data_IF_531491818696
#
_entry.id   IF_531491818696
#
_cell.length_a   1.000
_cell.length_b   1.000
_cell.length_c   1.000
_cell.angle_alpha   90.00
_cell.angle_beta   90.00
_cell.angle_gamma   90.00
#
_symmetry.space_group_name_H-M   'P 1'
#
loop_
_entity.id
_entity.type
_entity.pdbx_description
1 polymer ?
#
# COMPACT_ATOMS: atom_id res chain seq x y z
N UNK A 1 -36.12 -98.32 -14.21
CA UNK A 1 -35.63 -97.75 -12.67
C UNK A 1 -34.12 -96.89 -12.78
N UNK A 2 -34.58 -95.79 -13.06
CA UNK A 2 -33.26 -94.77 -12.05
C UNK A 2 -33.82 -93.40 -12.38
N UNK A 3 -34.25 -92.71 -11.47
CA UNK A 3 -34.51 -91.39 -11.02
C UNK A 3 -33.12 -90.90 -10.95
N UNK A 4 -33.36 -89.56 -11.90
CA UNK A 4 -32.07 -88.69 -11.92
C UNK A 4 -32.89 -87.43 -11.80
N UNK A 5 -32.98 -86.63 -10.06
CA UNK A 5 -33.15 -86.06 -9.08
C UNK A 5 -32.51 -85.17 -9.53
N UNK A 6 -33.42 -83.74 -9.96
CA UNK A 6 -33.22 -82.20 -10.47
C UNK A 6 -32.68 -81.68 -9.36
N UNK A 7 -31.09 -80.96 -9.58
CA UNK A 7 -30.88 -80.31 -7.68
C UNK A 7 -31.23 -78.92 -8.12
N UNK A 8 -31.30 -78.32 -6.64
CA UNK A 8 -31.95 -77.26 -6.77
C UNK A 8 -30.69 -76.06 -6.58
N UNK A 9 -31.40 -74.78 -7.27
CA UNK A 9 -30.52 -73.32 -7.09
C UNK A 9 -29.89 -73.15 -6.31
N UNK A 10 -28.61 -72.85 -6.67
CA UNK A 10 -27.78 -72.22 -5.04
C UNK A 10 -28.50 -70.86 -5.25
N UNK A 11 -28.46 -70.32 -3.30
CA UNK A 11 -28.80 -69.00 -3.78
C UNK A 11 -26.93 -68.07 -3.11
N UNK A 12 -27.55 -67.10 -3.60
CA UNK A 12 -26.46 -65.75 -3.53
C UNK A 12 -24.93 -65.77 -3.60
N UNK A 13 -24.01 -64.99 -4.04
CA UNK A 13 -23.49 -63.97 -3.94
C UNK A 13 -24.13 -62.47 -3.65
N UNK A 14 -24.73 -62.21 -2.66
CA UNK A 14 -25.31 -60.54 -2.63
C UNK A 14 -23.63 -59.96 -2.07
N UNK A 15 -23.09 -58.63 -2.91
CA UNK A 15 -22.02 -57.76 -2.99
C UNK A 15 -21.75 -57.28 -1.93
N UNK A 16 -20.79 -57.19 -1.18
CA UNK A 16 -20.72 -56.97 0.11
C UNK A 16 -21.42 -55.34 -0.07
N UNK A 17 -21.84 -55.25 1.51
CA UNK A 17 -22.56 -53.83 1.63
C UNK A 17 -21.91 -52.42 1.19
N UNK A 18 -21.97 -51.79 0.29
CA UNK A 18 -21.04 -50.64 0.27
C UNK A 18 -20.93 -50.00 1.75
N UNK A 19 -19.88 -49.97 2.51
CA UNK A 19 -19.66 -48.90 3.47
C UNK A 19 -20.80 -47.68 3.24
N UNK A 20 -21.62 -47.09 4.26
CA UNK A 20 -22.30 -46.10 3.92
C UNK A 20 -21.06 -45.11 4.19
N UNK A 21 -20.87 -43.83 3.04
CA UNK A 21 -19.93 -43.43 3.53
C UNK A 21 -20.03 -42.64 4.92
N UNK A 22 -19.11 -42.68 5.98
CA UNK A 22 -19.49 -42.00 7.56
C UNK A 22 -19.71 -40.32 6.94
N UNK A 23 -20.37 -39.45 8.02
CA UNK A 23 -20.27 -38.41 7.65
C UNK A 23 -18.64 -38.02 7.16
N UNK A 24 -18.98 -37.27 6.46
CA UNK A 24 -17.31 -36.56 5.97
C UNK A 24 -17.18 -35.73 6.78
N UNK A 25 -16.08 -36.09 7.90
CA UNK A 25 -15.20 -34.84 8.32
C UNK A 25 -15.03 -33.91 8.27
N UNK A 26 -15.89 -32.20 8.01
CA UNK A 26 -15.76 -31.19 7.75
C UNK A 26 -13.96 -31.41 7.72
N UNK A 27 -13.37 -31.10 6.25
CA UNK A 27 -12.08 -30.45 6.50
C UNK A 27 -11.41 -29.57 7.62
N UNK A 28 -10.72 -30.11 8.77
CA UNK A 28 -10.32 -28.45 9.47
C UNK A 28 -9.88 -27.28 8.26
N UNK A 29 -11.02 -26.43 8.20
CA UNK A 29 -10.61 -25.35 7.41
C UNK A 29 -9.81 -24.50 7.63
N UNK A 30 -8.59 -24.01 7.19
CA UNK A 30 -7.46 -23.18 7.62
C UNK A 30 -8.07 -22.05 7.29
N UNK A 31 -8.65 -21.23 7.60
CA UNK A 31 -9.59 -20.02 7.52
C UNK A 31 -8.76 -18.90 7.01
N UNK A 32 -7.68 -18.89 7.71
CA UNK A 32 -6.42 -17.64 7.89
C UNK A 32 -5.82 -17.96 6.60
N UNK A 33 -5.54 -19.27 6.35
CA UNK A 33 -4.55 -19.31 4.99
C UNK A 33 -5.55 -19.56 3.73
N UNK A 34 -6.69 -19.63 3.72
CA UNK A 34 -7.54 -19.65 2.78
C UNK A 34 -8.09 -18.13 2.57
N UNK A 35 -7.97 -17.16 3.60
CA UNK A 35 -8.32 -15.97 3.18
C UNK A 35 -7.17 -15.35 2.71
N UNK A 36 -6.39 -15.62 3.00
CA UNK A 36 -4.86 -15.23 2.42
C UNK A 36 -4.60 -15.68 1.08
N UNK A 37 -4.67 -16.96 0.50
CA UNK A 37 -4.68 -17.44 -0.65
C UNK A 37 -5.71 -16.96 -1.76
N UNK A 38 -7.23 -16.50 -0.93
CA UNK A 38 -8.09 -16.06 -1.92
C UNK A 38 -7.82 -14.62 -2.13
N UNK A 39 -6.82 -13.65 -1.30
CA UNK A 39 -6.55 -12.64 -1.42
C UNK A 39 -5.68 -12.35 -2.87
N UNK A 40 -4.51 -13.37 -2.42
CA UNK A 40 -3.41 -13.45 -3.37
C UNK A 40 -4.48 -13.77 -4.99
N UNK A 41 -5.25 -14.53 -5.15
CA UNK A 41 -6.01 -14.89 -6.13
C UNK A 41 -6.64 -13.40 -6.70
N UNK A 42 -7.24 -12.96 -6.05
CA UNK A 42 -8.09 -11.58 -6.55
C UNK A 42 -7.11 -10.10 -6.97
N UNK A 43 -5.75 -10.37 -6.27
CA UNK A 43 -4.85 -9.61 -6.66
C UNK A 43 -4.78 -9.92 -7.82
N UNK A 44 -4.01 -11.08 -8.56
CA UNK A 44 -3.82 -11.37 -9.60
C UNK A 44 -4.73 -11.35 -10.46
N UNK A 45 -5.79 -12.03 -10.16
CA UNK A 45 -6.96 -12.19 -11.26
C UNK A 45 -7.95 -10.81 -11.43
N UNK A 46 -7.86 -10.13 -11.05
CA UNK A 46 -8.95 -8.68 -11.04
C UNK A 46 -7.96 -7.73 -10.88
N UNK A 47 -6.74 -8.08 -10.62
CA UNK A 47 -6.23 -6.35 -10.37
C UNK A 47 -6.40 -5.87 -9.17
N UNK A 48 -7.11 -6.15 -8.10
CA UNK A 48 -7.83 -5.59 -7.16
C UNK A 48 -6.49 -5.42 -5.99
N UNK A 49 -6.85 -4.23 -5.06
CA UNK A 49 -6.16 -4.03 -4.13
C UNK A 49 -5.90 -5.17 -3.55
N UNK A 50 -4.56 -5.49 -1.96
CA UNK A 50 -5.01 -6.44 -1.42
C UNK A 50 -5.85 -6.00 0.00
N UNK A 51 -5.19 -4.18 0.62
CA UNK A 51 -5.80 -3.83 1.57
C UNK A 51 -7.48 -3.34 1.25
N UNK A 52 -7.76 -3.87 0.00
CA UNK A 52 -9.32 -3.28 -0.13
C UNK A 52 -9.95 -4.94 0.27
N UNK A 53 -9.32 -5.88 -0.47
CA UNK A 53 -9.81 -7.42 -0.57
C UNK A 53 -9.61 -7.90 1.01
N UNK A 54 -8.71 -7.96 1.35
CA UNK A 54 -8.61 -8.97 2.54
C UNK A 54 -9.91 -8.23 3.65
N UNK A 55 -9.60 -6.90 4.30
CA UNK A 55 -10.92 -6.78 5.08
C UNK A 55 -11.90 -7.20 5.00
N UNK A 56 -12.32 -7.39 3.76
CA UNK A 56 -13.90 -7.43 3.20
C UNK A 56 -13.98 -9.03 3.26
N UNK A 57 -13.05 -9.42 2.88
CA UNK A 57 -12.50 -11.32 3.12
C UNK A 57 -13.05 -11.61 4.43
N UNK A 58 -12.04 -11.33 5.69
CA UNK A 58 -12.16 -11.46 7.02
C UNK A 58 -13.55 -10.82 7.58
N UNK A 59 -14.30 -9.89 7.33
CA UNK A 59 -15.63 -9.74 7.62
C UNK A 59 -16.56 -10.70 7.54
N UNK A 60 -16.28 -10.98 6.36
CA UNK A 60 -17.71 -11.91 5.30
C UNK A 60 -17.48 -13.29 6.44
N UNK A 61 -15.98 -13.57 6.06
CA UNK A 61 -16.00 -15.21 7.22
C UNK A 61 -15.50 -15.30 8.54
N UNK A 62 -16.31 -13.94 9.05
CA UNK A 62 -15.36 -13.67 10.71
C UNK A 62 -14.41 -14.38 10.92
N UNK A 63 -13.52 -13.82 10.35
CA UNK A 63 -11.88 -14.36 10.79
C UNK A 63 -11.69 -12.91 11.38
N UNK A 64 -11.18 -13.02 12.80
CA UNK A 64 -10.72 -12.59 13.81
C UNK A 64 -9.50 -12.57 14.75
N UNK A 65 -8.67 -12.04 15.78
CA UNK A 65 -7.47 -11.79 16.34
C UNK A 65 -6.53 -12.77 15.55
N UNK A 66 -5.54 -13.75 15.70
CA UNK A 66 -4.91 -14.71 15.59
C UNK A 66 -4.77 -14.81 13.85
N UNK A 67 -6.00 -15.64 13.37
CA UNK A 67 -6.23 -16.26 12.67
C UNK A 67 -6.22 -14.88 11.64
N UNK A 68 -7.29 -13.57 11.89
CA UNK A 68 -6.55 -12.42 11.15
C UNK A 68 -5.45 -11.91 10.67
N UNK A 69 -4.12 -11.81 11.99
CA UNK A 69 -3.42 -11.63 11.81
C UNK A 69 -2.39 -12.55 11.08
N UNK A 70 -2.75 -13.47 10.93
CA UNK A 70 -2.21 -14.92 10.12
C UNK A 70 -1.99 -14.43 8.87
N UNK A 71 -3.41 -14.22 8.54
CA UNK A 71 -4.07 -14.40 7.23
C UNK A 71 -3.54 -12.59 6.36
N UNK A 72 -3.56 -11.75 6.99
CA UNK A 72 -2.82 -10.19 6.83
C UNK A 72 -1.35 -10.80 6.15
N UNK A 73 -0.89 -11.06 7.32
CA UNK A 73 0.68 -11.53 7.19
C UNK A 73 0.83 -12.54 6.01
N UNK A 74 -0.17 -12.99 5.77
CA UNK A 74 0.51 -14.45 4.83
C UNK A 74 -0.15 -13.81 3.40
N UNK A 75 -1.38 -12.77 3.39
CA UNK A 75 -1.54 -12.03 1.95
C UNK A 75 -0.75 -11.12 1.78
N UNK A 76 -0.36 -10.02 2.50
CA UNK A 76 0.72 -9.30 2.41
C UNK A 76 2.02 -9.36 1.85
N UNK A 77 2.30 -10.25 2.58
CA UNK A 77 3.66 -10.92 2.66
C UNK A 77 3.93 -12.00 1.43
N UNK A 78 3.05 -12.33 0.84
CA UNK A 78 3.16 -13.36 -0.11
C UNK A 78 3.24 -12.17 -1.87
N UNK A 79 2.52 -10.97 -1.33
CA UNK A 79 2.28 -10.13 -2.47
C UNK A 79 3.50 -9.65 -2.48
N UNK A 80 4.07 -8.86 -1.66
CA UNK A 80 5.44 -7.95 -1.15
C UNK A 80 6.41 -9.33 -2.02
N UNK A 81 6.72 -10.16 -1.41
CA UNK A 81 7.79 -11.38 -1.92
C UNK A 81 7.88 -11.63 -3.18
N UNK A 82 6.55 -11.00 -4.00
CA UNK A 82 6.61 -12.15 -5.37
C UNK A 82 7.69 -12.44 -6.41
N UNK A 83 8.80 -11.60 -6.51
CA UNK A 83 9.87 -11.62 -7.40
C UNK A 83 10.64 -12.65 -6.63
N UNK A 84 11.02 -12.28 -5.33
CA UNK A 84 11.72 -13.25 -4.45
C UNK A 84 11.01 -14.71 -4.70
N UNK A 85 9.70 -14.94 -4.38
CA UNK A 85 9.15 -16.36 -4.52
C UNK A 85 9.09 -16.57 -5.52
N UNK A 86 9.34 -16.33 -7.15
CA UNK A 86 8.87 -16.52 -8.36
C UNK A 86 10.36 -17.24 -8.52
N UNK A 87 11.62 -15.97 -8.16
CA UNK A 87 12.80 -16.42 -8.41
C UNK A 87 13.15 -17.93 -7.88
N UNK A 88 12.62 -18.57 -6.32
CA UNK A 88 12.86 -19.32 -5.48
C UNK A 88 12.29 -20.66 -6.11
N UNK A 89 11.02 -20.01 -6.77
CA UNK A 89 10.29 -21.52 -7.49
C UNK A 89 10.32 -21.77 -8.37
N UNK A 90 11.26 -20.68 -9.15
CA UNK A 90 11.79 -21.14 -10.55
C UNK A 90 13.16 -22.05 -10.39
N UNK A 91 13.82 -21.76 -9.52
CA UNK A 91 15.14 -22.65 -9.13
C UNK A 91 14.51 -24.11 -8.66
N UNK A 92 13.70 -24.27 -7.85
CA UNK A 92 12.46 -25.55 -7.72
C UNK A 92 12.12 -26.15 -8.55
N UNK A 93 11.94 -25.92 -9.48
CA UNK A 93 10.88 -26.15 -10.44
C UNK A 93 10.99 -26.43 -12.10
N UNK A 94 10.92 -27.72 -12.68
CA UNK A 94 11.67 -28.12 -13.91
C UNK A 94 10.82 -27.65 -15.11
N UNK A 95 9.63 -27.59 -14.48
CA UNK A 95 8.25 -26.28 -14.86
C UNK A 95 8.12 -25.17 -15.39
N UNK A 96 8.61 -24.51 -16.35
CA UNK A 96 8.46 -22.69 -16.65
C UNK A 96 7.58 -22.59 -15.16
N UNK A 97 7.33 -21.08 -15.22
CA UNK A 97 6.29 -20.92 -13.76
C UNK A 97 5.17 -20.25 -14.72
N UNK A 98 5.18 -19.70 -15.89
CA UNK A 98 4.02 -19.16 -16.99
C UNK A 98 3.60 -20.42 -17.07
N UNK A 99 4.00 -21.77 -17.23
CA UNK A 99 3.26 -23.33 -17.94
C UNK A 99 2.59 -23.54 -16.37
N UNK A 100 2.82 -23.52 -15.54
CA UNK A 100 2.14 -23.76 -14.20
C UNK A 100 0.87 -23.23 -14.01
N UNK A 101 -0.53 -23.53 -13.21
CA UNK A 101 -1.80 -23.31 -13.08
C UNK A 101 -1.76 -22.30 -12.31
N UNK A 102 -2.55 -21.32 -12.61
CA UNK A 102 -2.19 -20.15 -11.86
C UNK A 102 -2.69 -19.91 -10.42
N UNK A 103 -3.47 -21.27 -10.30
CA UNK A 103 -4.18 -21.31 -8.80
C UNK A 103 -3.02 -22.40 -7.68
N UNK A 104 -2.65 -23.10 -8.70
CA UNK A 104 -1.74 -23.47 -8.54
C UNK A 104 -0.07 -23.09 -7.85
N UNK A 105 0.01 -21.91 -8.43
CA UNK A 105 1.42 -21.35 -8.36
C UNK A 105 0.99 -20.06 -7.57
N UNK A 106 -0.23 -19.44 -7.35
CA UNK A 106 -0.65 -18.26 -6.30
C UNK A 106 -0.40 -19.52 -4.36
N UNK A 107 -0.56 -20.77 -4.75
CA UNK A 107 -0.81 -21.78 -3.24
C UNK A 107 0.21 -21.82 -3.56
N UNK A 108 1.68 -22.20 -4.20
CA UNK A 108 3.29 -22.27 -4.11
C UNK A 108 4.00 -21.08 -3.60
N UNK A 109 3.62 -19.89 -4.24
CA UNK A 109 4.13 -18.31 -3.65
C UNK A 109 3.70 -18.48 -2.37
N UNK A 110 2.45 -18.88 -1.58
CA UNK A 110 1.84 -18.85 -0.24
C UNK A 110 2.58 -19.82 0.29
N UNK A 111 2.64 -21.10 0.13
CA UNK A 111 3.70 -22.09 0.74
C UNK A 111 5.18 -21.34 0.88
N UNK A 112 5.57 -20.84 -0.04
CA UNK A 112 6.96 -19.89 -0.17
C UNK A 112 7.36 -19.49 0.85
N UNK A 113 6.45 -18.54 0.55
CA UNK A 113 6.34 -17.29 1.57
C UNK A 113 6.56 -17.66 3.41
N UNK A 114 4.93 -18.79 3.29
CA UNK A 114 4.81 -19.36 4.95
C UNK A 114 6.88 -19.93 5.13
N UNK A 115 7.66 -20.56 4.12
CA UNK A 115 8.80 -21.64 4.23
C UNK A 115 9.94 -20.07 4.82
N UNK A 116 9.93 -19.22 4.15
CA UNK A 116 11.11 -18.44 3.75
C UNK A 116 11.29 -17.16 5.00
N UNK A 117 9.55 -16.17 5.28
CA UNK A 117 9.63 -15.62 5.95
C UNK A 117 8.66 -15.41 7.00
N UNK A 118 8.36 -16.57 7.37
CA UNK A 118 7.62 -16.94 8.67
C UNK A 118 8.48 -17.67 9.78
N UNK A 119 7.66 -18.03 10.80
CA UNK A 119 8.29 -18.67 11.98
C UNK A 119 7.60 -19.77 11.97
N UNK A 120 6.88 -20.52 10.69
CA UNK A 120 5.47 -21.21 11.09
C UNK A 120 6.50 -23.18 10.68
N UNK A 121 6.37 -23.57 11.25
CA UNK A 121 7.87 -25.18 11.23
C UNK A 121 7.55 -25.44 9.83
N UNK A 122 9.05 -25.70 8.86
CA UNK A 122 8.54 -26.25 7.72
C UNK A 122 7.51 -27.00 7.43
N UNK A 123 7.27 -28.67 7.83
CA UNK A 123 6.59 -29.34 7.80
C UNK A 123 4.89 -29.01 7.93
N UNK A 124 4.47 -27.98 8.86
CA UNK A 124 3.06 -27.34 8.38
C UNK A 124 2.92 -26.67 7.78
N UNK A 125 3.81 -26.16 7.17
CA UNK A 125 3.65 -24.58 5.82
C UNK A 125 3.19 -25.75 4.99
N UNK A 126 4.18 -26.65 4.81
CA UNK A 126 4.15 -27.62 3.81
C UNK A 126 2.75 -28.60 3.63
N UNK A 127 2.45 -28.94 5.26
CA UNK A 127 1.62 -29.83 4.84
C UNK A 127 0.24 -28.63 4.85
N UNK A 128 -0.53 -27.42 5.30
CA UNK A 128 -1.19 -26.71 5.01
C UNK A 128 -1.82 -26.41 3.74
N UNK A 129 -0.39 -26.14 2.76
CA UNK A 129 -0.66 -25.86 1.59
C UNK A 129 -0.85 -26.89 0.78
N UNK A 130 -0.38 -27.84 0.46
CA UNK A 130 -0.46 -28.86 -0.36
C UNK A 130 -2.24 -29.51 0.32
N UNK A 131 -2.61 -29.33 1.55
CA UNK A 131 -3.54 -29.38 1.85
C UNK A 131 -4.64 -28.53 0.58
N UNK A 132 -4.72 -27.46 0.89
CA UNK A 132 -4.99 -26.13 0.13
C UNK A 132 -5.28 -26.32 -1.22
N UNK A 133 -4.05 -27.01 -1.79
CA UNK A 133 -4.03 -27.33 -3.37
C UNK A 133 -4.90 -28.75 -3.69
N UNK A 134 -4.88 -29.90 -2.41
CA UNK A 134 -5.40 -30.74 -2.68
C UNK A 134 -7.12 -30.27 -2.92
N UNK A 135 -7.70 -29.36 -1.77
CA UNK A 135 -9.25 -29.26 -1.73
C UNK A 135 -9.49 -28.75 -3.27
N UNK A 136 -8.44 -27.92 -3.94
CA UNK A 136 -8.83 -26.59 -4.94
C UNK A 136 -8.24 -27.73 -6.10
N UNK A 137 -7.31 -28.60 -6.13
CA UNK A 137 -6.91 -28.75 -7.65
C UNK A 137 -6.83 -30.10 -8.09
N UNK A 138 -7.39 -30.99 -6.65
CA UNK A 138 -6.58 -32.74 -6.85
C UNK A 138 -5.73 -33.03 -6.33
N UNK A 139 -5.27 -34.38 -5.98
CA UNK A 139 -4.23 -35.11 -5.53
C UNK A 139 -2.85 -35.06 -6.48
N UNK A 140 -2.97 -34.90 -7.75
CA UNK A 140 -1.80 -34.49 -8.62
C UNK A 140 -1.23 -33.46 -8.92
N UNK A 141 -2.38 -31.98 -8.37
CA UNK A 141 -1.29 -31.14 -8.20
C UNK A 141 -0.56 -30.85 -7.05
N UNK A 142 -1.63 -31.27 -5.87
CA UNK A 142 -1.04 -31.45 -4.75
C UNK A 142 0.51 -32.03 -4.23
N UNK A 143 1.13 -33.14 -4.95
CA UNK A 143 1.74 -34.19 -5.05
C UNK A 143 2.88 -33.26 -5.24
N UNK A 144 2.52 -32.21 -6.70
CA UNK A 144 3.66 -31.73 -7.29
C UNK A 144 4.13 -30.44 -5.88
N UNK A 145 2.82 -29.70 -5.96
CA UNK A 145 3.23 -28.87 -4.70
C UNK A 145 4.30 -29.15 -3.76
N UNK A 146 4.16 -30.65 -2.98
CA UNK A 146 4.92 -31.03 -1.69
C UNK A 146 6.15 -31.14 -2.55
N UNK A 147 6.08 -31.58 -3.87
CA UNK A 147 7.70 -32.16 -3.85
C UNK A 147 8.50 -30.36 -4.00
N UNK A 148 7.81 -29.22 -4.90
CA UNK A 148 8.47 -28.01 -4.97
C UNK A 148 8.54 -27.43 -3.39
N UNK A 149 7.83 -27.40 -2.96
CA UNK A 149 7.68 -26.43 -1.18
C UNK A 149 8.73 -27.45 -0.94
N UNK A 150 9.06 -28.90 -1.19
CA UNK A 150 10.02 -29.51 -0.18
C UNK A 150 11.60 -28.89 -0.42
N UNK A 151 11.67 -28.69 -1.87
CA UNK A 151 13.02 -28.25 -2.17
C UNK A 151 13.34 -26.82 -1.92
N UNK A 152 12.31 -26.03 -1.97
CA UNK A 152 11.76 -24.70 -1.22
C UNK A 152 12.39 -24.66 0.15
N UNK A 153 12.22 -25.29 1.01
CA UNK A 153 12.76 -25.59 2.47
C UNK A 153 14.12 -26.51 2.87
N UNK A 154 14.69 -26.65 1.74
CA UNK A 154 16.29 -27.03 1.66
C UNK A 154 17.35 -26.15 2.12
N UNK A 155 16.77 -24.68 1.89
CA UNK A 155 17.57 -23.52 2.32
C UNK A 155 16.65 -22.27 2.74
N UNK A 156 17.10 -21.68 3.54
CA UNK A 156 17.03 -20.05 4.08
C UNK A 156 17.11 -19.06 3.04
N UNK A 157 16.18 -18.13 3.29
CA UNK A 157 16.08 -17.03 2.18
C UNK A 157 17.45 -15.98 2.01
N UNK A 158 18.64 -16.34 2.77
CA UNK A 158 19.67 -15.58 2.78
C UNK A 158 20.79 -16.61 1.58
N UNK A 159 20.56 -18.04 1.70
CA UNK A 159 21.12 -18.63 0.77
C UNK A 159 20.50 -18.80 -0.46
N UNK A 160 19.16 -18.66 -0.36
CA UNK A 160 18.77 -18.60 -1.88
C UNK A 160 18.99 -17.32 -2.30
N UNK A 161 19.27 -16.01 -1.66
CA UNK A 161 19.40 -14.72 -2.18
C UNK A 161 20.70 -14.70 -2.64
N UNK A 162 21.60 -15.63 -2.06
CA UNK A 162 22.81 -15.68 -2.38
C UNK A 162 23.65 -16.60 -3.89
N UNK A 163 22.45 -17.64 -3.95
CA UNK A 163 22.53 -18.70 -4.98
C UNK A 163 22.18 -17.93 -6.28
N UNK A 164 20.95 -17.22 -5.94
CA UNK A 164 20.12 -16.57 -7.51
C UNK A 164 20.15 -14.94 -7.54
N UNK A 165 20.77 -14.02 -6.54
CA UNK A 165 21.18 -12.65 -6.78
C UNK A 165 22.43 -13.01 -7.92
N UNK A 166 22.37 -11.59 -8.79
CA UNK A 166 23.70 -11.49 -9.38
C UNK A 166 24.43 -11.11 -8.10
N UNK A 167 26.23 -10.59 -8.72
CA UNK A 167 26.65 -10.09 -7.76
C UNK A 167 27.01 -8.96 -7.53
N UNK A 168 27.10 -9.01 -5.89
CA UNK A 168 26.46 -7.26 -5.48
C UNK A 168 28.28 -6.44 -6.02
N UNK A 169 28.98 -6.99 -6.25
CA UNK A 169 30.11 -5.86 -6.78
C UNK A 169 30.01 -5.74 -7.83
N UNK A 170 29.52 -6.24 -8.82
CA UNK A 170 29.09 -6.06 -10.17
C UNK A 170 27.77 -5.56 -10.60
N UNK A 171 26.65 -6.06 -9.82
CA UNK A 171 25.24 -5.22 -9.90
C UNK A 171 24.77 -5.51 -8.68
N UNK A 172 24.61 -4.49 -7.73
CA UNK A 172 24.30 -3.99 -6.67
C UNK A 172 22.56 -3.70 -6.80
N UNK A 173 22.26 -2.97 -7.61
CA UNK A 173 20.68 -3.12 -8.14
C UNK A 173 19.85 -4.25 -8.15
N UNK A 174 20.70 -5.18 -8.95
CA UNK A 174 19.88 -5.93 -9.49
C UNK A 174 20.16 -7.16 -8.03
N UNK A 175 20.99 -7.24 -7.31
CA UNK A 175 21.72 -7.53 -6.12
C UNK A 175 20.23 -7.45 -5.13
N UNK A 176 19.93 -6.31 -4.94
CA UNK A 176 19.03 -5.73 -3.92
C UNK A 176 17.35 -5.64 -4.68
N UNK A 177 17.55 -5.66 -5.35
CA UNK A 177 16.74 -6.00 -6.20
C UNK A 177 15.63 -7.88 -6.15
N UNK A 178 16.47 -8.93 -5.84
CA UNK A 178 16.18 -9.95 -5.31
C UNK A 178 16.23 -9.80 -3.71
N UNK A 179 17.39 -9.45 -3.45
CA UNK A 179 17.31 -9.58 -1.75
C UNK A 179 16.50 -8.62 -0.83
N UNK A 180 14.88 -8.08 -1.19
CA UNK A 180 14.33 -7.17 -1.15
C UNK A 180 13.38 -7.12 -1.87
N UNK A 181 12.77 -8.20 -2.68
CA UNK A 181 11.77 -8.78 -3.48
C UNK A 181 11.41 -7.23 -4.16
N UNK A 182 11.81 -6.53 -4.95
CA UNK A 182 11.28 -5.00 -5.32
C UNK A 182 11.99 -5.08 -6.96
N UNK A 183 11.44 -5.30 -7.86
CA UNK A 183 11.36 -4.80 -9.23
C UNK A 183 12.95 -4.15 -9.48
N UNK A 184 13.61 -4.58 -10.40
CA UNK A 184 14.85 -3.62 -10.65
C UNK A 184 14.42 -2.17 -10.86
N UNK A 185 13.69 -1.81 -11.68
CA UNK A 185 13.52 -0.21 -11.66
C UNK A 185 13.07 0.52 -10.84
N UNK A 186 12.46 -0.19 -9.80
CA UNK A 186 12.10 0.75 -8.47
C UNK A 186 13.23 0.92 -7.73
N UNK A 187 14.44 -0.49 -7.17
CA UNK A 187 15.32 0.08 -6.78
C UNK A 187 16.29 0.94 -7.39
N UNK A 188 16.47 0.81 -9.03
CA UNK A 188 16.77 2.37 -9.55
C UNK A 188 16.58 3.71 -9.06
N UNK A 189 15.32 3.90 -9.17
CA UNK A 189 14.01 4.65 -9.00
C UNK A 189 14.62 5.47 -7.21
N UNK A 190 14.61 4.12 -6.49
CA UNK A 190 15.36 4.78 -5.24
C UNK A 190 17.00 5.18 -4.91
N UNK A 191 17.29 4.49 -5.61
CA UNK A 191 18.83 4.47 -5.36
C UNK A 191 19.20 5.78 -6.40
N UNK A 192 18.68 6.43 -7.23
CA UNK A 192 18.61 7.86 -8.14
C UNK A 192 18.35 9.03 -7.28
N UNK A 193 16.84 8.50 -6.50
CA UNK A 193 16.57 9.61 -5.23
C UNK A 193 17.42 9.92 -4.04
N UNK A 194 18.01 8.92 -4.12
CA UNK A 194 19.00 8.62 -2.76
C UNK A 194 20.22 9.98 -2.95
N UNK A 195 20.26 9.59 -4.30
CA UNK A 195 21.61 10.52 -4.74
C UNK A 195 22.54 10.11 -4.22
N UNK A 196 23.38 11.38 -3.44
CA UNK A 196 24.68 11.20 -2.49
C UNK A 196 24.74 9.91 -1.36
N UNK A 197 23.09 9.56 -1.24
CA UNK A 197 23.03 8.85 0.07
C UNK A 197 22.70 7.51 -0.03
N UNK A 198 23.47 7.20 -1.50
CA UNK A 198 23.35 5.66 -2.41
C UNK A 198 23.55 4.80 -1.64
N UNK A 199 24.46 4.83 -0.15
CA UNK A 199 24.86 3.93 0.71
C UNK A 199 23.37 3.45 1.42
N UNK A 200 22.52 4.42 1.92
CA UNK A 200 21.57 3.78 2.34
C UNK A 200 20.04 2.94 1.60
N UNK A 201 21.28 2.61 0.53
CA UNK A 201 19.62 1.83 -0.93
C UNK A 201 19.36 0.60 -0.22
N UNK A 202 20.06 -0.10 0.73
CA UNK A 202 19.68 -1.38 1.20
C UNK A 202 18.58 -0.74 2.34
N UNK A 203 18.85 0.26 3.36
CA UNK A 203 17.80 0.39 4.50
C UNK A 203 16.89 0.80 4.20
N UNK A 204 16.46 1.48 3.06
CA UNK A 204 15.37 2.12 2.19
C UNK A 204 14.86 1.42 1.84
N UNK A 205 15.34 0.03 1.26
CA UNK A 205 14.56 -0.68 0.43
C UNK A 205 13.90 -1.67 1.64
N UNK A 206 14.47 -2.19 2.37
CA UNK A 206 14.33 -2.83 3.83
C UNK A 206 13.14 -2.60 4.77
N UNK A 207 12.77 -0.87 4.98
CA UNK A 207 12.31 -0.56 5.67
C UNK A 207 11.02 -0.16 4.38
N UNK A 208 10.72 -0.10 2.86
CA UNK A 208 9.68 -0.68 2.25
C UNK A 208 9.60 -1.98 2.21
N UNK A 209 10.64 -3.07 2.38
CA UNK A 209 9.87 -4.67 2.55
C UNK A 209 9.19 -4.75 4.19
N UNK A 210 9.51 -3.95 5.08
CA UNK A 210 8.88 -3.87 6.08
C UNK A 210 7.39 -4.12 6.49
N UNK A 211 6.83 -4.37 7.12
CA UNK A 211 5.53 -4.47 7.70
C UNK A 211 4.69 -2.59 7.85
N UNK A 212 4.03 -1.92 7.50
CA UNK A 212 3.73 -0.76 7.58
C UNK A 212 3.32 -0.19 9.00
N UNK A 213 3.98 0.60 9.99
CA UNK A 213 3.65 1.16 10.87
C UNK A 213 2.02 2.05 10.52
N UNK A 214 1.09 1.69 11.35
CA UNK A 214 -0.24 2.29 11.32
C UNK A 214 -0.56 3.59 12.15
N UNK A 215 -1.07 4.83 11.41
CA UNK A 215 -0.69 5.41 12.07
C UNK A 215 -2.26 6.81 11.75
N UNK A 216 -2.99 7.07 12.98
CA UNK A 216 -3.87 7.82 13.07
C UNK A 216 -3.65 9.72 12.91
N UNK A 217 -3.99 10.23 12.78
CA UNK A 217 -4.52 11.49 12.36
C UNK A 217 -5.95 11.75 13.32
N UNK A 218 -5.76 12.45 14.80
CA UNK A 218 -6.53 13.20 15.41
C UNK A 218 -6.84 14.65 14.90
N UNK A 219 -8.47 14.77 14.82
CA UNK A 219 -8.96 15.85 13.84
C UNK A 219 -9.06 16.98 15.03
N UNK A 220 -7.88 18.21 14.16
CA UNK A 220 -7.55 19.54 15.21
C UNK A 220 -8.89 19.88 15.25
N UNK A 221 -9.01 20.51 16.87
CA UNK A 221 -10.76 21.11 17.29
C UNK A 221 -11.44 19.80 18.12
N UNK A 222 -11.15 19.07 17.54
CA UNK A 222 -11.95 17.78 18.19
C UNK A 222 -11.30 16.69 18.85
N UNK A 223 -9.82 16.44 18.84
CA UNK A 223 -9.45 15.55 20.02
C UNK A 223 -7.97 15.87 19.62
N UNK A 224 -7.18 15.70 20.88
CA UNK A 224 -5.58 16.15 21.00
C UNK A 224 -4.69 14.70 20.45
N UNK A 225 -3.54 14.67 20.18
CA UNK A 225 -2.83 13.06 19.53
C UNK A 225 -2.84 12.53 21.13
N UNK A 226 -2.54 13.29 22.10
CA UNK A 226 -2.39 12.83 23.88
C UNK A 226 -3.94 12.21 23.96
N UNK A 227 -4.94 12.81 23.46
CA UNK A 227 -6.18 12.00 24.07
C UNK A 227 -6.37 11.27 23.16
N UNK A 228 -6.31 11.20 22.16
CA UNK A 228 -6.31 9.89 21.34
C UNK A 228 -5.41 9.01 21.57
N UNK A 229 -3.92 8.78 21.75
CA UNK A 229 -3.25 7.94 22.12
C UNK A 229 -3.75 7.51 23.32
N UNK A 230 -4.47 8.15 24.33
CA UNK A 230 -5.28 7.45 25.65
C UNK A 230 -5.98 6.90 25.46
N UNK A 231 -7.05 7.11 24.08
CA UNK A 231 -8.69 6.28 23.91
C UNK A 231 -7.65 4.87 22.96
N UNK A 232 -6.62 5.08 22.54
CA UNK A 232 -6.14 3.71 21.42
C UNK A 232 -5.56 2.83 22.17
N UNK A 233 -5.10 3.18 23.04
CA UNK A 233 -3.58 2.61 23.53
C UNK A 233 -2.37 2.50 22.85
N UNK A 234 -2.40 3.74 21.64
CA UNK A 234 -1.33 4.13 21.30
C UNK A 234 -0.42 4.77 21.63
N UNK A 235 0.90 5.61 20.94
CA UNK A 235 1.65 6.50 21.20
C UNK A 235 1.48 7.67 20.58
N UNK A 236 2.15 9.36 20.81
CA UNK A 236 2.29 10.04 20.09
C UNK A 236 3.12 9.87 18.98
N UNK A 237 3.07 10.07 17.93
CA UNK A 237 4.17 9.90 16.90
C UNK A 237 5.06 11.02 17.33
N UNK A 238 6.23 11.08 16.53
CA UNK A 238 7.39 12.34 16.78
C UNK A 238 7.50 13.27 16.21
N UNK A 239 6.15 13.18 15.19
CA UNK A 239 6.99 14.94 14.26
C UNK A 239 5.82 15.43 14.21
N UNK A 240 3.93 14.62 14.17
CA UNK A 240 3.18 15.77 13.67
C UNK A 240 2.08 15.62 14.96
N UNK A 241 1.55 16.72 14.95
CA UNK A 241 1.16 17.48 16.34
C UNK A 241 -0.09 16.57 16.41
N UNK A 242 -1.16 15.76 15.53
CA UNK A 242 -2.01 15.23 15.46
C UNK A 242 -1.94 13.48 15.30
N UNK A 243 -0.67 12.80 15.24
CA UNK A 243 -0.33 11.53 14.62
C UNK A 243 -0.17 10.45 16.13
N UNK A 244 -0.71 9.37 16.09
CA UNK A 244 -0.58 8.73 16.73
C UNK A 244 -0.32 7.22 16.67
N UNK A 245 0.89 6.59 17.00
CA UNK A 245 1.10 5.46 16.11
C UNK A 245 0.42 4.36 17.07
N UNK A 246 -0.06 3.55 16.07
CA UNK A 246 -1.08 2.23 17.02
C UNK A 246 0.13 1.06 16.89
N UNK A 247 0.38 0.19 17.99
CA UNK A 247 1.01 -0.93 17.78
C UNK A 247 0.93 -1.79 16.99
N UNK A 248 1.77 -3.17 16.64
CA UNK A 248 1.22 -3.82 15.35
C UNK A 248 0.97 -4.73 15.70
N UNK A 249 -0.72 -5.01 15.33
CA UNK A 249 -1.27 -5.99 15.82
C UNK A 249 -2.94 -5.53 16.61
N UNK A 250 -2.68 -3.71 16.53
CA UNK A 250 -4.01 -3.18 17.04
C UNK A 250 -5.35 -3.53 16.82
N UNK A 251 -5.16 -4.47 15.47
CA UNK A 251 -6.83 -4.87 14.53
C UNK A 251 -6.64 -3.93 13.69
N UNK A 252 -8.31 -3.66 13.31
CA UNK A 252 -8.85 -3.41 12.51
C UNK A 252 -8.89 -1.25 12.70
N UNK A 253 -8.08 -0.57 12.31
CA UNK A 253 -8.43 0.53 12.49
C UNK A 253 -9.87 1.55 12.70
N UNK A 254 -10.20 0.73 11.49
CA UNK A 254 -11.86 1.37 11.24
C UNK A 254 -12.85 1.28 12.74
N UNK A 255 -12.40 0.11 13.06
CA UNK A 255 -13.50 -0.45 14.41
C UNK A 255 -12.75 0.34 15.52
N UNK A 256 -12.29 1.04 15.67
CA UNK A 256 -11.69 1.99 16.77
C UNK A 256 -12.62 3.17 17.39
N UNK A 257 -13.51 3.20 18.07
CA UNK A 257 -14.59 4.41 18.50
C UNK A 257 -13.74 5.57 17.61
N UNK A 258 -12.79 6.08 18.16
CA UNK A 258 -12.60 7.29 17.76
C UNK A 258 -12.57 7.67 16.27
N UNK A 259 -12.13 6.48 15.61
CA UNK A 259 -12.68 6.39 14.02
C UNK A 259 -13.93 6.17 13.05
N UNK A 260 -14.13 5.52 14.41
CA UNK A 260 -16.20 5.57 13.50
C UNK A 260 -16.68 6.47 13.91
N UNK A 261 -16.49 7.75 15.07
CA UNK A 261 -16.88 9.03 15.56
C UNK A 261 -16.46 9.56 14.53
N UNK A 262 -15.83 10.06 13.68
CA UNK A 262 -14.82 10.59 12.91
C UNK A 262 -14.20 11.78 13.62
N UNK A 263 -13.35 11.42 15.09
CA UNK A 263 -12.56 12.27 15.91
C UNK A 263 -11.21 12.09 15.17
N UNK A 264 -10.94 10.89 15.16
CA UNK A 264 -9.82 10.56 13.90
C UNK A 264 -10.24 9.70 12.87
N UNK A 265 -8.89 9.71 11.52
CA UNK A 265 -8.51 9.12 10.34
C UNK A 265 -7.60 8.27 10.27
N UNK A 266 -7.23 7.50 9.79
CA UNK A 266 -6.09 6.40 9.12
C UNK A 266 -5.15 7.13 8.30
N UNK A 267 -4.25 7.66 8.74
CA UNK A 267 -3.36 8.34 7.82
C UNK A 267 -1.86 8.18 8.25
N UNK A 268 -0.78 8.21 7.18
CA UNK A 268 0.61 8.31 7.44
C UNK A 268 0.98 9.82 8.16
N UNK A 269 1.91 9.55 9.46
CA UNK A 269 2.61 10.87 9.28
C UNK A 269 3.08 11.67 8.56
N UNK A 270 3.79 11.31 7.25
CA UNK A 270 4.22 11.76 6.52
C UNK A 270 3.54 12.33 5.43
N UNK A 271 2.28 11.88 5.13
CA UNK A 271 0.89 12.28 4.48
C UNK A 271 0.29 13.41 5.68
N UNK A 272 0.41 13.77 6.62
CA UNK A 272 0.24 14.91 7.50
C UNK A 272 0.94 15.94 7.88
N UNK A 273 2.47 15.88 7.48
CA UNK A 273 3.08 16.88 7.72
C UNK A 273 3.36 17.61 6.54
N UNK A 274 3.22 16.67 4.89
CA UNK A 274 2.98 17.36 3.95
C UNK A 274 1.76 18.39 4.03
N UNK A 275 0.59 18.40 4.40
CA UNK A 275 -0.63 18.84 4.63
C UNK A 275 -0.47 20.17 5.60
N UNK A 276 0.34 19.59 6.32
CA UNK A 276 0.60 20.50 7.87
C UNK A 276 1.76 21.77 7.26
N UNK A 277 2.59 21.72 6.41
CA UNK A 277 3.88 22.11 5.65
C UNK A 277 3.08 23.03 5.15
N UNK A 278 2.25 23.24 4.18
CA UNK A 278 1.39 24.41 3.60
C UNK A 278 0.63 25.12 4.28
N UNK A 279 0.18 24.60 5.35
CA UNK A 279 -0.60 25.80 6.78
C UNK A 279 0.06 26.51 7.15
N UNK A 280 1.77 25.91 7.54
CA UNK A 280 2.80 27.22 8.38
C UNK A 280 3.13 27.93 7.93
N UNK A 281 3.47 28.06 6.32
CA UNK A 281 4.19 29.03 5.48
C UNK A 281 2.94 30.71 5.59
N UNK A 282 3.61 31.29 6.14
CA UNK A 282 3.43 32.96 6.47
C UNK A 282 2.43 33.23 5.00
N UNK A 283 1.53 33.96 5.90
CA UNK A 283 0.39 34.53 4.07
C UNK A 283 0.81 35.95 4.97
N UNK A 284 0.49 37.15 4.11
CA UNK A 284 -0.02 38.20 3.80
C UNK A 284 -1.52 38.15 3.10
N UNK A 285 -2.27 39.07 4.03
CA UNK A 285 -3.69 39.20 3.72
C UNK A 285 -4.57 37.67 4.04
N UNK A 286 -5.67 37.50 3.37
CA UNK A 286 -6.52 36.59 3.65
C UNK A 286 -6.18 35.34 4.04
N UNK A 287 -6.42 34.30 4.86
CA UNK A 287 -6.32 32.85 4.99
C UNK A 287 -7.23 32.12 5.04
N UNK A 288 -8.31 32.16 4.48
CA UNK A 288 -9.52 31.81 4.51
C UNK A 288 -10.19 30.53 3.80
N UNK A 289 -10.11 30.91 2.26
CA UNK A 289 -10.18 30.00 1.27
C UNK A 289 -9.25 29.09 0.71
N UNK A 290 -9.25 27.98 1.03
CA UNK A 290 -8.45 26.88 1.14
C UNK A 290 -9.06 25.53 -0.18
N UNK A 291 -7.71 25.02 -0.55
CA UNK A 291 -8.18 24.09 -1.92
C UNK A 291 -7.63 23.00 -1.63
N UNK A 292 -7.89 21.46 -2.03
CA UNK A 292 -7.25 20.36 -2.11
C UNK A 292 -7.96 19.71 -3.59
N UNK A 293 -6.90 20.33 -4.48
CA UNK A 293 -7.00 19.44 -6.10
C UNK A 293 -7.11 18.22 -6.69
N UNK A 294 -6.80 17.75 -5.30
CA UNK A 294 -6.97 15.84 -5.65
C UNK A 294 -7.21 15.12 -4.40
N UNK A 295 -8.25 15.78 -3.71
CA UNK A 295 -8.63 15.16 -2.47
C UNK A 295 -8.92 13.93 -2.16
N UNK A 296 -9.22 13.01 -3.00
CA UNK A 296 -9.85 12.05 -2.57
C UNK A 296 -8.27 10.60 -2.28
N UNK A 297 -8.77 9.70 -1.04
CA UNK A 297 -9.59 9.48 -0.37
C UNK A 297 -10.33 10.34 0.56
N UNK A 298 -9.47 11.81 0.92
CA UNK A 298 -9.81 12.79 1.88
C UNK A 298 -9.37 12.50 3.25
N UNK A 299 -8.17 12.04 3.20
CA UNK A 299 -7.49 11.89 4.30
C UNK A 299 -6.52 13.49 4.85
N UNK A 300 -6.34 14.17 3.79
CA UNK A 300 -5.46 15.44 3.53
C UNK A 300 -6.61 16.39 3.84
N UNK A 301 -7.54 16.38 2.67
CA UNK A 301 -8.97 17.29 2.90
C UNK A 301 -9.06 17.59 4.40
N UNK A 302 -9.90 16.04 5.01
CA UNK A 302 -10.32 16.19 6.51
C UNK A 302 -9.06 17.34 7.43
N UNK A 303 -7.76 16.52 7.59
CA UNK A 303 -7.00 17.10 8.02
C UNK A 303 -6.97 18.83 8.00
N UNK A 304 -6.99 19.16 6.13
CA UNK A 304 -7.22 20.98 6.18
C UNK A 304 -8.19 21.48 6.62
N UNK A 305 -9.64 20.42 6.12
CA UNK A 305 -10.74 20.88 6.67
C UNK A 305 -10.82 21.50 8.05
N UNK A 306 -10.53 20.83 9.18
CA UNK A 306 -10.81 21.29 10.42
C UNK A 306 -9.32 22.22 10.70
N UNK A 307 -8.41 22.47 10.43
CA UNK A 307 -7.56 23.56 10.57
C UNK A 307 -8.15 24.66 10.39
N UNK A 308 -8.52 24.89 8.71
CA UNK A 308 -9.36 25.80 7.73
C UNK A 308 -10.53 26.47 8.79
N UNK A 309 -11.23 25.34 9.59
CA UNK A 309 -12.55 25.36 10.64
C UNK A 309 -11.97 26.59 11.83
N UNK A 310 -10.74 26.44 12.31
CA UNK A 310 -10.25 27.00 13.48
C UNK A 310 -9.94 28.20 13.22
N UNK A 311 -9.82 29.12 11.88
CA UNK A 311 -9.75 30.23 11.11
C UNK A 311 -10.56 30.92 11.01
N UNK A 312 -11.66 30.03 10.80
CA UNK A 312 -13.34 30.30 10.12
C UNK A 312 -13.60 30.75 9.14
N UNK A 313 -12.92 29.64 8.21
CA UNK A 313 -12.76 29.78 6.93
C UNK A 313 -13.18 28.28 6.17
N UNK A 314 -13.16 28.06 5.15
CA UNK A 314 -13.49 26.91 3.59
C UNK A 314 -12.59 26.23 3.27
N UNK A 315 -12.42 24.48 2.91
CA UNK A 315 -11.84 24.38 1.78
C UNK A 315 -12.34 23.67 0.92
N UNK A 316 -12.59 24.00 -0.38
CA UNK A 316 -12.95 23.23 -1.83
C UNK A 316 -12.00 22.41 -1.90
N UNK A 317 -12.68 21.05 -2.22
CA UNK A 317 -12.16 19.82 -2.11
C UNK A 317 -12.24 19.13 -3.99
N UNK A 318 -11.41 18.84 -4.52
CA UNK A 318 -11.68 18.44 -6.16
C UNK A 318 -11.69 16.79 -6.41
N UNK A 319 -12.48 15.98 -6.59
CA UNK A 319 -11.80 15.13 -6.84
C UNK A 319 -12.62 14.30 -8.00
N UNK A 320 -11.94 13.65 -9.05
CA UNK A 320 -12.47 13.80 -10.37
C UNK A 320 -13.42 12.19 -10.24
N UNK A 321 -12.84 11.18 -9.81
CA UNK A 321 -13.95 9.92 -9.54
C UNK A 321 -15.03 9.96 -8.82
N UNK A 322 -16.33 9.79 -9.05
CA UNK A 322 -17.33 9.83 -8.07
C UNK A 322 -17.41 9.16 -6.83
N UNK A 323 -17.04 7.99 -7.18
CA UNK A 323 -16.63 6.86 -5.95
C UNK A 323 -16.26 6.93 -4.43
N UNK A 324 -14.78 8.48 -5.29
CA UNK A 324 -13.74 8.62 -3.90
C UNK A 324 -14.12 10.00 -3.62
N UNK A 325 -14.90 10.65 -4.38
CA UNK A 325 -15.61 11.80 -3.91
C UNK A 325 -16.33 11.41 -2.66
N UNK A 326 -17.14 10.61 -3.05
CA UNK A 326 -18.21 9.63 -1.99
C UNK A 326 -17.17 9.63 -0.29
N UNK A 327 -16.34 9.20 -0.79
CA UNK A 327 -15.12 8.76 0.41
C UNK A 327 -14.82 10.25 1.33
N UNK A 328 -14.47 11.21 0.07
CA UNK A 328 -13.50 12.53 1.08
C UNK A 328 -15.16 13.00 1.03
N UNK A 329 -16.33 13.33 0.86
CA UNK A 329 -17.50 13.63 1.84
C UNK A 329 -17.93 13.06 2.73
N UNK A 330 -17.47 11.88 3.25
CA UNK A 330 -17.66 11.00 4.16
C UNK A 330 -16.48 11.60 4.94
N UNK A 331 -15.19 11.54 5.02
CA UNK A 331 -14.38 11.77 5.86
C UNK A 331 -13.75 13.09 6.17
N UNK A 332 -15.05 14.28 5.25
CA UNK A 332 -15.01 15.55 6.29
C UNK A 332 -16.47 15.78 6.33
N UNK A 333 -17.03 15.07 6.54
CA UNK A 333 -18.20 15.01 7.27
C UNK A 333 -18.62 15.95 8.86
N UNK A 334 -19.07 16.93 8.83
CA UNK A 334 -19.86 18.47 9.54
C UNK A 334 -18.41 19.27 9.52
N UNK A 335 -17.51 19.61 8.55
CA UNK A 335 -16.63 20.51 8.49
C UNK A 335 -17.01 21.14 7.44
N UNK A 336 -16.16 22.66 7.08
CA UNK A 336 -16.40 23.44 6.26
C UNK A 336 -16.10 23.28 4.83
N UNK A 337 -16.09 21.85 4.29
CA UNK A 337 -15.73 21.58 2.92
C UNK A 337 -16.81 21.31 1.91
N UNK A 338 -16.27 21.97 0.71
CA UNK A 338 -17.21 21.86 -0.34
C UNK A 338 -16.49 21.03 -1.51
N UNK A 339 -17.02 19.44 -1.50
CA UNK A 339 -16.67 18.90 -2.23
C UNK A 339 -17.34 18.86 -4.26
N UNK A 340 -16.19 18.58 -4.87
CA UNK A 340 -16.33 19.07 -6.06
C UNK A 340 -16.31 17.80 -7.23
N UNK A 341 -16.77 16.97 -7.67
CA UNK A 341 -16.81 16.10 -8.55
C UNK A 341 -16.08 16.61 -9.78
N UNK A 342 -14.99 17.09 -10.24
CA UNK A 342 -14.51 17.45 -11.30
C UNK A 342 -13.00 17.50 -11.76
N UNK A 343 -12.35 17.39 -12.96
CA UNK A 343 -10.95 17.32 -13.36
C UNK A 343 -10.28 17.97 -12.48
N UNK A 344 -9.29 18.23 -11.34
CA UNK A 344 -8.41 18.98 -11.27
C UNK A 344 -8.08 19.96 -12.21
N UNK A 345 -7.81 19.70 -13.65
CA UNK A 345 -6.95 20.25 -14.57
C UNK A 345 -8.05 21.76 -15.14
N UNK A 346 -9.30 21.59 -15.08
CA UNK A 346 -10.20 22.32 -15.44
C UNK A 346 -11.54 21.87 -14.17
N UNK A 347 -11.48 22.48 -12.70
CA UNK A 347 -12.39 22.38 -12.02
C UNK A 347 -13.67 23.31 -12.17
N UNK A 348 -13.45 24.11 -12.85
CA UNK A 348 -14.65 25.46 -12.90
C UNK A 348 -14.64 26.09 -12.03
N UNK A 349 -13.66 26.00 -10.82
CA UNK A 349 -13.19 26.78 -9.53
C UNK A 349 -12.73 28.22 -10.23
N UNK A 350 -13.29 29.70 -9.60
CA UNK A 350 -12.40 30.88 -10.00
C UNK A 350 -11.10 30.79 -9.96
N UNK A 351 -10.28 31.23 -11.10
CA UNK A 351 -8.59 31.70 -10.90
C UNK A 351 -8.42 32.82 -10.00
N UNK A 352 -7.12 32.46 -9.06
CA UNK A 352 -6.71 33.41 -7.72
C UNK A 352 -7.62 33.61 -6.96
N UNK A 353 -8.02 32.36 -6.76
CA UNK A 353 -9.07 32.77 -5.51
C UNK A 353 -8.57 32.28 -4.19
N UNK A 354 -7.82 31.38 -4.12
CA UNK A 354 -7.25 30.43 -2.82
C UNK A 354 -6.37 30.83 -2.25
N UNK A 355 -6.05 30.79 -1.03
CA UNK A 355 -5.08 31.59 -0.18
C UNK A 355 -4.01 29.90 -0.23
N UNK A 356 -4.63 29.11 0.22
CA UNK A 356 -3.31 27.84 0.00
C UNK A 356 -4.06 27.15 -1.12
N UNK A 357 -3.45 26.22 -1.60
CA UNK A 357 -4.04 24.80 -2.02
C UNK A 357 -2.78 24.15 -2.45
N UNK A 358 -3.64 22.65 -2.35
CA UNK A 358 -2.23 21.33 -1.73
C UNK A 358 -2.91 21.00 -3.66
N UNK A 359 -1.63 20.24 -4.04
CA UNK A 359 -1.85 19.69 -5.23
C UNK A 359 -1.15 17.90 -5.00
N UNK A 360 -1.67 17.37 -4.10
CA UNK A 360 -1.83 15.89 -3.53
C UNK A 360 -1.89 14.61 -5.02
N UNK A 361 -0.99 15.02 -5.92
CA UNK A 361 -1.04 14.83 -6.95
C UNK A 361 -0.74 12.93 -7.49
N UNK A 362 -1.53 12.13 -8.17
CA UNK A 362 -1.62 11.19 -8.49
C UNK A 362 -0.66 10.73 -9.07
N UNK A 363 0.17 10.00 -8.61
CA UNK A 363 1.72 9.06 -8.50
C UNK A 363 1.74 7.54 -8.92
N UNK A 364 2.57 7.23 -9.21
CA UNK A 364 3.34 6.28 -8.91
C UNK A 364 3.05 5.30 -7.68
N UNK A 365 3.23 6.14 -6.70
CA UNK A 365 2.81 5.61 -5.15
C UNK A 365 4.08 4.88 -4.71
N UNK A 366 5.16 5.15 -5.33
CA UNK A 366 6.33 3.99 -5.12
C UNK A 366 6.83 4.27 -3.33
N UNK A 367 6.07 5.46 -3.28
CA UNK A 367 7.06 6.02 -1.39
C UNK A 367 6.22 4.98 -0.57
N UNK A 368 4.66 4.64 -0.86
CA UNK A 368 3.92 3.96 -0.21
C UNK A 368 3.78 2.13 -0.33
N UNK A 369 5.08 1.41 -1.09
CA UNK A 369 4.52 0.60 -1.25
C UNK A 369 4.30 -0.50 -0.14
N UNK A 370 4.91 -0.75 0.59
CA UNK A 370 4.97 -0.98 1.72
C UNK A 370 3.33 -1.64 2.38
N UNK A 371 2.17 -0.66 2.47
CA UNK A 371 0.81 -0.34 2.25
C UNK A 371 0.08 -1.39 1.29
N UNK A 372 0.54 -1.22 0.22
CA UNK A 372 0.30 -1.68 -0.82
C UNK A 372 1.44 -2.48 -2.10
N UNK A 373 1.72 -3.56 -1.24
CA UNK A 373 3.03 -4.77 -1.56
C UNK A 373 2.37 -4.93 -3.03
N UNK A 374 1.05 -5.47 -3.18
CA UNK A 374 0.73 -5.71 -4.80
C UNK A 374 1.83 -4.66 -6.01
N UNK A 375 1.38 -3.39 -5.24
CA UNK A 375 1.83 -2.28 -6.38
C UNK A 375 2.47 -2.46 -6.78
N UNK A 376 3.77 -2.76 -6.32
CA UNK A 376 5.36 -2.64 -6.90
C UNK A 376 5.53 -3.79 -7.86
N UNK A 377 5.03 -4.94 -8.24
CA UNK A 377 4.48 -5.74 -8.95
C UNK A 377 3.85 -5.46 -10.66
N UNK A 378 2.90 -4.61 -10.50
CA UNK A 378 1.69 -4.34 -11.71
C UNK A 378 2.30 -2.89 -11.98
N UNK A 379 3.40 -1.78 -11.38
CA UNK A 379 3.90 -0.52 -11.74
C UNK A 379 5.10 -1.13 -12.82
N UNK A 380 4.85 -0.15 -14.32
CA UNK A 380 5.75 -0.23 -15.25
C UNK A 380 6.86 0.34 -15.46
N UNK A 381 7.84 1.26 -15.90
CA UNK A 381 8.37 2.13 -16.22
C UNK A 381 7.88 3.00 -17.17
N UNK A 382 6.90 2.24 -17.74
CA UNK A 382 5.83 3.26 -19.02
C UNK A 382 4.83 3.64 -18.34
N UNK A 383 4.47 3.75 -17.24
CA UNK A 383 3.52 4.10 -16.69
C UNK A 383 3.77 5.77 -16.24
N UNK A 384 5.03 5.72 -16.02
CA UNK A 384 5.58 7.26 -14.91
C UNK A 384 5.20 8.16 -16.33
N UNK A 385 5.68 8.29 -17.75
CA UNK A 385 5.53 9.20 -17.97
C UNK A 385 3.80 10.18 -18.13
N UNK A 386 3.10 9.58 -18.66
CA UNK A 386 1.72 9.82 -18.72
C UNK A 386 1.10 10.67 -16.97
N UNK A 387 1.80 9.87 -15.95
CA UNK A 387 1.31 10.83 -14.55
C UNK A 387 2.68 11.34 -14.63
N UNK A 388 3.64 11.63 -15.03
CA UNK A 388 4.08 13.20 -14.96
C UNK A 388 3.63 13.94 -15.87
N UNK A 389 3.13 13.75 -16.60
CA UNK A 389 2.19 14.61 -17.50
C UNK A 389 0.96 15.62 -17.02
N UNK A 390 0.43 14.35 -16.28
CA UNK A 390 -0.94 14.50 -15.53
C UNK A 390 -0.38 15.72 -14.34
N UNK A 391 0.19 15.04 -13.42
CA UNK A 391 1.06 15.70 -12.62
C UNK A 391 1.61 17.55 -13.06
N UNK A 392 2.16 17.38 -13.80
CA UNK A 392 2.49 18.96 -14.48
C UNK A 392 1.39 19.65 -14.59
N UNK A 393 -0.17 19.54 -15.19
CA UNK A 393 -1.16 19.78 -15.85
C UNK A 393 -1.85 20.25 -14.41
N UNK A 394 -1.87 19.62 -13.55
CA UNK A 394 -2.33 19.60 -12.12
C UNK A 394 -1.61 20.60 -11.45
N UNK A 395 -0.46 20.40 -11.38
CA UNK A 395 0.42 21.64 -11.01
C UNK A 395 0.22 23.09 -11.32
N UNK A 396 0.17 23.07 -12.71
CA UNK A 396 0.03 24.24 -13.01
C UNK A 396 -1.19 24.90 -12.93
N UNK A 397 -2.77 23.85 -12.90
CA UNK A 397 -3.68 24.75 -12.27
C UNK A 397 -3.73 24.93 -10.61
N UNK A 398 -3.26 24.34 -10.29
CA UNK A 398 -3.15 24.84 -9.12
C UNK A 398 -2.71 26.14 -8.50
N UNK A 399 -1.42 26.45 -9.51
CA UNK A 399 -0.72 27.85 -9.27
C UNK A 399 -1.41 28.60 -10.09
N UNK A 400 -2.42 28.24 -10.92
CA UNK A 400 -3.36 29.37 -11.32
C UNK A 400 -4.70 29.58 -10.59
N UNK A 401 -5.24 28.96 -10.00
CA UNK A 401 -6.25 29.03 -9.05
C UNK A 401 -5.92 29.89 -7.62
N UNK A 402 -4.58 29.66 -7.10
CA UNK A 402 -3.83 30.22 -6.37
C UNK A 402 -4.06 31.94 -6.40
N UNK A 403 -4.79 32.71 -5.61
CA UNK A 403 -4.17 34.23 -5.68
C UNK A 403 -2.54 34.71 -5.32
N UNK A 404 -2.39 35.95 -6.51
CA UNK A 404 -1.23 36.82 -5.80
C UNK A 404 -0.98 36.68 -4.41
N UNK A 405 0.36 36.59 -4.09
CA UNK A 405 0.77 36.20 -2.61
C UNK A 405 0.37 34.36 -1.64
N UNK A 406 -0.62 33.55 -2.32
CA UNK A 406 -1.28 32.53 -2.13
C UNK A 406 0.06 31.36 -2.49
N UNK A 407 -0.12 30.32 -1.28
CA UNK A 407 0.80 29.43 -1.24
C UNK A 407 0.30 28.04 -1.78
N UNK A 408 1.40 27.45 -2.55
CA UNK A 408 0.74 26.00 -3.35
C UNK A 408 1.82 24.92 -2.96
N UNK A 409 1.53 23.93 -2.47
CA UNK A 409 1.92 22.92 -2.04
C UNK A 409 1.72 21.28 -3.27
N UNK A 410 2.79 20.91 -4.08
CA UNK A 410 2.86 19.81 -4.59
C UNK A 410 3.63 18.91 -3.84
N UNK A 411 2.76 18.00 -3.22
CA UNK A 411 3.12 16.75 -3.02
C UNK A 411 2.46 15.55 -3.05
N UNK A 412 3.36 14.25 -3.88
CA UNK A 412 3.64 13.06 -3.95
C UNK A 412 4.04 12.26 -3.43
N UNK A 413 3.76 10.92 -2.71
CA UNK A 413 3.71 9.63 -2.26
C UNK A 413 4.55 8.59 -2.78
N UNK A 414 6.17 9.31 -4.12
CA UNK A 414 6.94 8.64 -5.06
C UNK A 414 7.95 9.58 -4.68
N UNK A 415 9.60 8.84 -4.43
CA UNK A 415 10.90 9.54 -4.58
C UNK A 415 10.79 9.45 -5.80
N UNK A 416 10.80 9.13 -7.21
CA UNK A 416 10.93 9.31 -8.40
C UNK A 416 11.09 10.51 -9.32
N UNK A 417 12.32 10.84 -9.24
CA UNK A 417 12.67 11.96 -9.88
C UNK A 417 11.85 12.30 -10.68
N UNK A 418 11.54 11.81 -12.03
CA UNK A 418 10.24 11.99 -13.08
C UNK A 418 9.14 12.89 -12.07
N UNK A 419 8.95 11.92 -11.61
CA UNK A 419 7.32 12.94 -10.45
C UNK A 419 8.12 13.92 -9.02
N UNK A 420 9.16 14.02 -9.20
CA UNK A 420 9.37 14.94 -8.11
C UNK A 420 10.34 16.00 -8.30
N UNK A 421 11.57 16.02 -8.56
CA UNK A 421 12.52 16.70 -9.36
C UNK A 421 12.05 17.40 -10.55
N UNK A 422 11.57 16.36 -11.18
CA UNK A 422 11.77 16.46 -12.90
C UNK A 422 10.29 17.69 -13.03
N UNK A 423 9.05 17.47 -12.03
CA UNK A 423 8.13 18.22 -12.01
C UNK A 423 8.34 19.99 -11.39
N UNK A 424 8.53 19.76 -10.47
CA UNK A 424 9.67 21.20 -10.24
C UNK A 424 10.26 21.51 -11.28
N UNK A 425 11.32 21.11 -11.79
CA UNK A 425 12.10 21.59 -12.48
C UNK A 425 11.49 22.66 -13.95
N UNK A 426 10.26 21.97 -14.64
CA UNK A 426 9.66 21.63 -15.57
C UNK A 426 8.93 22.91 -15.47
N UNK A 427 7.43 22.67 -14.02
CA UNK A 427 6.97 24.45 -13.91
C UNK A 427 7.67 25.67 -13.74
N UNK A 428 8.55 25.34 -12.92
CA UNK A 428 9.79 26.76 -12.66
C UNK A 428 9.79 27.48 -14.04
N UNK A 429 10.53 26.20 -15.26
CA UNK A 429 10.86 26.83 -16.78
C UNK A 429 9.65 27.28 -17.19
N UNK A 430 8.47 26.70 -17.53
CA UNK A 430 7.02 27.17 -17.39
C UNK A 430 6.62 28.60 -17.21
N UNK A 431 6.80 28.29 -15.43
CA UNK A 431 6.64 29.92 -15.74
C UNK A 431 7.19 30.82 -15.88
N UNK A 432 8.33 30.58 -16.14
CA UNK A 432 9.46 31.68 -16.40
C UNK A 432 8.91 32.63 -18.14
N UNK A 433 8.52 31.36 -18.99
CA UNK A 433 8.09 31.50 -20.23
C UNK A 433 6.67 32.71 -20.38
N UNK A 434 5.59 31.49 -19.79
CA UNK A 434 4.37 32.10 -20.19
C UNK A 434 2.74 31.87 -19.15
N UNK A 435 3.77 31.65 -17.78
CA UNK A 435 3.04 31.32 -16.50
C UNK A 435 2.87 32.49 -15.35
N UNK A 436 2.23 31.77 -14.49
CA UNK A 436 1.98 33.04 -13.75
C UNK A 436 3.79 33.41 -12.48
N UNK A 437 4.11 34.52 -12.13
CA UNK A 437 5.06 34.86 -11.83
C UNK A 437 5.13 33.77 -10.43
N UNK A 438 5.89 32.68 -10.01
CA UNK A 438 5.81 31.96 -8.82
C UNK A 438 7.67 32.08 -8.23
N UNK A 439 7.30 31.82 -7.49
CA UNK A 439 8.94 31.74 -6.19
C UNK A 439 9.28 30.45 -5.26
N UNK A 440 9.88 29.42 -5.45
CA UNK A 440 10.13 28.25 -4.76
C UNK A 440 10.41 28.61 -3.60
N UNK A 441 9.73 27.99 -2.34
CA UNK A 441 9.79 28.34 -0.94
C UNK A 441 10.61 27.45 -0.58
N UNK A 442 11.38 27.38 0.20
CA UNK A 442 12.01 26.06 0.94
C UNK A 442 11.07 25.82 2.06
N UNK A 443 11.16 24.31 1.92
CA UNK A 443 10.12 23.97 2.70
C UNK A 443 10.58 23.22 3.72
N UNK A 444 11.85 23.21 4.33
CA UNK A 444 12.10 22.33 5.32
C UNK A 444 12.19 23.04 6.47
N UNK A 445 11.67 24.76 6.45
CA UNK A 445 11.67 25.10 7.98
C UNK A 445 10.25 24.69 7.90
N UNK A 446 9.31 24.29 7.47
CA UNK A 446 7.67 23.65 7.97
C UNK A 446 7.76 22.21 8.21
N UNK A 447 8.95 21.65 8.37
CA UNK A 447 9.09 20.20 8.73
C UNK A 447 9.76 20.51 9.97
N UNK A 448 9.66 21.03 11.30
CA UNK A 448 10.13 21.48 12.74
C UNK A 448 10.53 19.84 12.77
N UNK A 449 11.58 19.64 13.45
CA UNK A 449 12.09 18.70 14.17
C UNK A 449 11.93 17.29 13.69
N UNK A 450 11.94 17.21 11.98
CA UNK A 450 12.20 16.62 11.03
C UNK A 450 13.69 16.20 10.57
N UNK A 451 14.51 15.25 10.86
CA UNK A 451 16.10 15.83 10.37
C UNK A 451 15.91 14.78 9.09
N UNK A 452 17.37 14.81 8.51
CA UNK A 452 17.33 14.25 7.07
C UNK A 452 16.96 14.73 5.69
N UNK A 453 15.77 15.74 5.99
CA UNK A 453 15.01 16.39 5.20
C UNK A 453 15.56 16.21 3.35
N UNK A 454 16.76 16.16 3.38
CA UNK A 454 17.58 16.47 2.15
C UNK A 454 18.02 17.89 2.11
N UNK A 455 18.64 18.32 0.69
CA UNK A 455 19.30 19.89 0.63
C UNK A 455 18.50 20.50 0.10
N UNK A 456 16.98 20.43 0.27
CA UNK A 456 16.37 21.57 -0.59
C UNK A 456 16.25 22.45 -1.86
N UNK A 457 15.37 23.33 -2.11
CA UNK A 457 14.37 24.08 -1.75
C UNK A 457 13.18 22.94 -1.18
N UNK A 458 13.24 21.66 -1.54
CA UNK A 458 12.20 20.59 -1.04
C UNK A 458 12.41 19.89 -0.13
N UNK A 459 11.35 18.73 0.70
CA UNK A 459 11.72 17.77 1.41
C UNK A 459 11.20 16.34 0.57
N UNK A 460 12.47 15.35 0.97
CA UNK A 460 11.87 14.28 0.63
C UNK A 460 11.76 13.24 2.22
N UNK A 461 11.25 12.49 2.56
CA UNK A 461 10.88 11.79 3.72
C UNK A 461 10.77 10.25 3.77
N UNK A 462 11.26 9.42 4.10
CA UNK A 462 11.85 8.13 3.69
C UNK A 462 11.49 7.51 5.03
N UNK A 463 10.94 5.82 4.74
CA UNK A 463 10.83 5.29 6.08
C UNK A 463 12.02 4.67 6.81
N UNK A 464 12.97 4.53 6.23
CA UNK A 464 14.32 4.02 7.36
C UNK A 464 14.78 5.39 7.81
N UNK A 465 14.81 6.24 7.41
CA UNK A 465 14.89 7.83 8.14
C UNK A 465 13.78 8.63 9.47
N UNK A 466 12.53 8.38 8.64
CA UNK A 466 11.53 9.16 9.70
C UNK A 466 10.54 8.27 10.08
N UNK A 467 10.60 6.72 9.95
CA UNK A 467 9.58 6.05 10.27
C UNK A 467 8.14 6.64 9.53
N UNK A 468 7.89 7.45 8.74
CA UNK A 468 6.76 7.54 7.83
C UNK A 468 6.87 7.08 6.49
N UNK A 469 5.82 6.90 5.28
CA UNK A 469 5.91 6.34 4.30
C UNK A 469 6.99 7.24 3.41
N UNK A 470 7.33 7.73 1.96
CA UNK A 470 8.34 8.18 1.71
C UNK A 470 7.39 9.28 0.65
N UNK A 471 7.31 10.41 0.78
CA UNK A 471 6.75 11.52 0.81
C UNK A 471 7.79 12.76 0.33
N UNK A 472 7.55 13.03 -0.86
CA UNK A 472 8.19 14.59 -1.54
C UNK A 472 6.72 15.72 -1.28
N UNK A 473 7.60 16.80 -1.03
CA UNK A 473 6.75 18.17 -0.80
C UNK A 473 7.62 19.31 -1.50
N UNK A 474 7.16 20.00 -2.37
CA UNK A 474 7.70 21.49 -2.61
C UNK A 474 6.55 22.48 -2.54
N UNK A 475 6.90 23.66 -2.18
CA UNK A 475 6.04 25.02 -1.74
C UNK A 475 6.13 26.14 -2.84
N UNK A 476 5.49 26.58 -3.13
CA UNK A 476 5.35 27.72 -4.11
C UNK A 476 4.65 28.78 -3.96
N UNK A 477 5.16 30.20 -3.91
CA UNK A 477 4.04 31.31 -4.14
C UNK A 477 4.45 31.84 -5.02
N UNK A 478 2.92 32.00 -5.56
CA UNK A 478 2.19 32.90 -6.29
C UNK A 478 2.77 34.43 -6.13
N UNK A 479 3.66 34.99 -6.76
CA UNK A 479 4.07 36.72 -6.77
C UNK A 479 3.05 37.53 -7.16
#
# INVERSE_FOLDING_TARGET
MSEQRRRPARPHRSRPPQRRPGPRRPPTEDPARQAALDTVRAVRQRDAYANLVLPGLLRDRRITGRDAALATELAYGTCRAQGLLDAVLKACSDRPLNQIDGLLLDALRLGAYQLLRTRIPSHAAVASTVDLVRADLGSGAAGFANAVLRRVAEHDEPTWVRELAPDEATDRVGHLALAHAHPRWIVQAFADALGPARAELADALAADDARPAVHLAARPGAVSAEELAAMTGGEVAPYSPYAVHLEAGAGDPGDLEPVREGLAGVQDEGSQLAALALTRVELTGSDQRWLDLCAGPGGKAALLGSLVELNGGSLDAVEQAPHRADLVSKATRDLPVTVHVADGRDSGLPEGAFDRVLVDAPCTGLGSLRRRPESRWRRQPGDVAELAKLQRELLAAGLRLARPGGVVAYVVCSPHLPETLGIVADVLRRAKKSGPEIEQIDARPYFPDVPQLGDGPHVQLWPHRHGTDAMFCALFRRV
#
